data_IF_714580017914
#
_entry.id   IF_714580017914
#
_cell.length_a   1.000
_cell.length_b   1.000
_cell.length_c   1.000
_cell.angle_alpha   90.00
_cell.angle_beta   90.00
_cell.angle_gamma   90.00
#
_symmetry.space_group_name_H-M   'P 1'
#
loop_
_entity.id
_entity.type
_entity.pdbx_description
1 polymer ?
#
# COMPACT_ATOMS: atom_id res chain seq x y z
N UNK A 1 11.17 24.11 -19.21
CA UNK A 1 10.02 23.83 -19.63
C UNK A 1 10.01 22.10 -20.02
N UNK A 2 10.70 21.16 -20.17
CA UNK A 2 10.38 19.96 -19.98
C UNK A 2 9.86 18.93 -19.34
N UNK A 3 10.36 19.67 -17.76
CA UNK A 3 9.44 19.76 -16.74
C UNK A 3 7.67 19.61 -16.81
N UNK A 4 7.56 20.10 -17.48
CA UNK A 4 6.34 20.58 -17.59
C UNK A 4 5.35 19.59 -18.08
N UNK A 5 5.94 18.59 -19.02
CA UNK A 5 5.61 17.88 -19.90
C UNK A 5 5.32 16.46 -18.88
N UNK A 6 6.34 16.62 -17.70
CA UNK A 6 6.27 15.31 -16.67
C UNK A 6 4.88 15.85 -16.09
N UNK A 7 4.45 16.67 -15.58
CA UNK A 7 3.46 17.17 -14.83
C UNK A 7 2.45 16.61 -15.49
N UNK A 8 2.24 16.38 -16.61
CA UNK A 8 0.81 15.74 -17.31
C UNK A 8 0.81 14.60 -17.59
N UNK A 9 2.29 14.14 -17.01
CA UNK A 9 1.94 12.73 -17.65
C UNK A 9 2.67 11.63 -16.53
N UNK A 10 2.47 10.73 -16.58
CA UNK A 10 2.98 9.63 -15.03
C UNK A 10 4.21 9.71 -15.31
N UNK A 11 5.30 9.89 -14.41
CA UNK A 11 6.47 9.42 -14.97
C UNK A 11 6.77 7.74 -14.86
N UNK A 12 7.96 7.15 -15.20
CA UNK A 12 8.26 5.93 -14.79
C UNK A 12 7.96 5.53 -13.76
N UNK A 13 8.41 6.33 -12.64
CA UNK A 13 8.67 5.41 -11.19
C UNK A 13 7.23 5.54 -10.72
N UNK A 14 6.11 6.67 -11.11
CA UNK A 14 5.13 6.41 -11.13
C UNK A 14 4.00 5.52 -11.78
N UNK A 15 4.08 4.99 -13.11
CA UNK A 15 3.80 4.30 -13.36
C UNK A 15 3.84 2.75 -12.97
N UNK A 16 5.06 2.59 -12.74
CA UNK A 16 6.37 1.08 -11.91
C UNK A 16 5.47 1.05 -10.66
N UNK A 17 5.05 2.29 -9.39
CA UNK A 17 4.08 2.05 -8.31
C UNK A 17 2.77 1.85 -8.72
N UNK A 18 2.52 2.18 -9.60
CA UNK A 18 0.87 1.82 -9.85
C UNK A 18 0.89 0.77 -10.14
N UNK A 19 1.49 -0.09 -10.89
CA UNK A 19 1.73 -1.45 -11.40
C UNK A 19 1.60 -2.18 -10.23
N UNK A 20 2.86 -1.64 -9.19
CA UNK A 20 2.59 -2.79 -7.96
C UNK A 20 2.06 -2.53 -6.64
N UNK A 21 1.50 -1.50 -6.65
CA UNK A 21 0.75 -0.82 -5.69
C UNK A 21 -0.76 -1.63 -4.96
N UNK A 22 -1.68 -2.63 -6.39
CA UNK A 22 -2.16 -3.37 -5.95
C UNK A 22 -1.61 -4.55 -5.33
N UNK A 23 -0.49 -5.28 -5.27
CA UNK A 23 0.14 -6.45 -5.01
C UNK A 23 0.44 -5.77 -3.55
N UNK A 24 0.98 -4.68 -3.49
CA UNK A 24 1.34 -4.46 -2.01
C UNK A 24 0.37 -4.10 -1.37
N UNK A 25 -0.89 -3.52 -1.87
CA UNK A 25 -1.85 -3.49 -0.96
C UNK A 25 -2.09 -5.16 -0.62
N UNK A 26 -2.32 -5.75 -1.48
CA UNK A 26 -2.70 -7.46 -0.91
C UNK A 26 -1.74 -8.04 -0.14
N UNK A 27 -0.70 -7.71 -0.12
CA UNK A 27 0.27 -8.15 0.46
C UNK A 27 0.38 -7.53 2.11
N UNK A 28 -0.31 -5.91 2.26
CA UNK A 28 -0.30 -5.97 3.62
C UNK A 28 -1.66 -6.33 4.22
N UNK A 29 -3.06 -6.23 3.75
CA UNK A 29 -4.11 -7.17 4.01
C UNK A 29 -3.79 -8.75 4.39
N UNK A 30 -2.48 -9.53 3.64
CA UNK A 30 -2.74 -10.77 4.12
C UNK A 30 -1.92 -10.57 4.70
N UNK A 31 -0.95 -9.81 5.24
CA UNK A 31 -0.09 -9.35 6.46
C UNK A 31 -1.24 -9.22 7.59
N UNK A 32 -2.16 -8.63 7.50
CA UNK A 32 -2.86 -8.26 8.66
C UNK A 32 -4.03 -9.30 9.25
N UNK A 33 -4.37 -10.26 8.05
CA UNK A 33 -5.38 -11.24 8.39
C UNK A 33 -4.47 -12.34 9.04
N UNK A 34 -3.14 -12.64 8.29
CA UNK A 34 -2.62 -13.58 8.93
C UNK A 34 -1.79 -13.25 10.69
N UNK A 35 -1.29 -11.69 11.06
CA UNK A 35 -1.20 -11.43 12.31
C UNK A 35 -2.29 -11.44 13.10
N UNK A 36 -3.75 -10.96 13.01
CA UNK A 36 -4.70 -10.84 13.69
C UNK A 36 -4.83 -12.49 13.99
N UNK A 37 -4.93 -13.78 12.80
CA UNK A 37 -5.10 -14.88 13.14
C UNK A 37 -4.17 -15.48 14.90
N UNK A 38 -3.19 -15.06 14.31
CA UNK A 38 -1.93 -15.79 15.08
C UNK A 38 -2.21 -14.81 16.30
N UNK A 39 -2.30 -13.80 16.42
CA UNK A 39 -2.89 -12.97 18.26
C UNK A 39 -3.67 -13.70 18.60
N UNK A 40 -4.54 -13.93 17.67
CA UNK A 40 -6.01 -15.23 18.17
C UNK A 40 -5.60 -16.65 18.36
N UNK A 41 -4.37 -16.97 17.98
CA UNK A 41 -4.25 -18.69 18.48
C UNK A 41 -4.10 -18.32 20.34
N UNK A 42 -4.78 -19.78 20.33
CA UNK A 42 -4.64 -19.88 21.75
C UNK A 42 -3.28 -20.01 22.02
N UNK A 43 -2.20 -20.50 21.65
CA UNK A 43 -0.91 -20.66 21.90
C UNK A 43 -0.01 -19.37 21.89
N UNK A 44 -0.50 -18.33 21.27
CA UNK A 44 -0.17 -17.16 21.39
C UNK A 44 1.28 -16.51 22.64
N UNK A 45 0.06 -16.77 23.47
CA UNK A 45 0.93 -16.04 24.76
C UNK A 45 2.10 -16.85 25.65
N UNK A 46 2.04 -17.74 24.77
CA UNK A 46 3.66 -18.55 24.98
C UNK A 46 4.51 -18.21 23.80
N UNK A 47 4.28 -17.11 23.20
CA UNK A 47 5.28 -17.04 22.31
C UNK A 47 6.19 -15.53 23.69
N UNK A 48 7.62 -15.28 22.93
CA UNK A 48 7.84 -14.43 23.30
C UNK A 48 7.55 -13.08 23.44
N UNK A 49 7.62 -12.34 24.90
CA UNK A 49 7.22 -11.09 25.02
C UNK A 49 7.81 -9.56 23.79
N UNK A 50 8.92 -10.33 23.59
CA UNK A 50 9.08 -9.21 22.69
C UNK A 50 8.72 -9.67 21.17
N UNK A 51 8.68 -10.42 21.04
CA UNK A 51 7.59 -10.49 19.91
C UNK A 51 6.53 -10.60 19.65
N UNK A 52 5.35 -10.26 21.07
CA UNK A 52 4.37 -10.00 20.94
C UNK A 52 4.18 -8.43 20.56
N UNK A 53 5.12 -7.89 21.48
CA UNK A 53 5.14 -6.18 21.06
C UNK A 53 5.28 -6.14 19.75
N UNK A 54 6.61 -6.66 19.28
CA UNK A 54 6.63 -6.33 17.84
C UNK A 54 5.43 -6.55 17.26
N UNK A 55 4.50 -7.90 17.16
CA UNK A 55 3.77 -8.20 16.21
C UNK A 55 2.59 -7.01 16.54
N UNK A 56 2.14 -6.62 17.83
CA UNK A 56 0.78 -5.62 18.15
C UNK A 56 1.21 -4.70 17.11
N UNK A 57 2.53 -3.65 17.47
CA UNK A 57 3.34 -2.56 16.76
C UNK A 57 3.03 -2.80 15.24
N UNK A 58 3.15 -3.75 15.05
CA UNK A 58 2.97 -4.31 13.31
C UNK A 58 1.41 -4.16 13.26
N UNK A 59 0.75 -4.44 13.98
CA UNK A 59 -0.71 -4.62 13.43
C UNK A 59 -1.61 -3.27 13.74
N UNK A 60 -0.93 -2.23 14.70
CA UNK A 60 -1.69 -1.14 14.92
C UNK A 60 -0.72 -0.01 13.44
N UNK A 61 0.02 -0.58 12.93
CA UNK A 61 0.80 0.21 12.38
C UNK A 61 -0.08 -0.37 10.61
N UNK A 62 -0.48 -1.74 10.16
CA UNK A 62 -0.86 -2.00 9.31
C UNK A 62 -2.13 -1.27 8.55
N UNK A 63 -3.09 -0.99 9.48
CA UNK A 63 -4.42 -0.40 9.11
C UNK A 63 -3.75 1.19 8.38
N UNK A 64 -3.15 1.95 8.92
CA UNK A 64 -2.58 3.30 8.24
C UNK A 64 -1.51 3.16 7.21
N UNK A 65 -1.15 2.09 7.40
CA UNK A 65 0.11 1.68 5.61
C UNK A 65 -1.39 1.00 4.37
N UNK A 66 -2.27 0.33 5.26
CA UNK A 66 -3.05 0.02 4.24
C UNK A 66 -3.93 0.86 3.46
N UNK A 67 -4.28 2.14 4.34
CA UNK A 67 -4.95 3.18 4.18
C UNK A 67 -3.80 4.06 3.31
N UNK A 68 -2.96 4.29 3.98
CA UNK A 68 -1.86 5.57 3.02
C UNK A 68 -1.25 4.94 1.17
N UNK A 69 -1.69 3.11 1.27
CA UNK A 69 -1.57 2.35 0.00
C UNK A 69 -2.39 3.18 -0.53
N UNK A 70 -3.74 2.88 -0.67
CA UNK A 70 -5.27 3.15 -1.01
C UNK A 70 -5.00 4.32 -1.62
N UNK A 71 -5.28 5.08 -0.70
CA UNK A 71 -4.85 6.49 -1.09
C UNK A 71 -3.83 7.21 -2.20
N UNK A 72 -2.56 6.47 -2.31
CA UNK A 72 -1.25 6.31 -3.18
C UNK A 72 -1.95 5.89 -4.43
N UNK A 73 -2.85 4.81 -4.26
CA UNK A 73 -3.33 4.19 -5.62
C UNK A 73 -4.54 4.96 -6.06
N UNK A 74 -5.26 5.32 -5.38
CA UNK A 74 -6.24 6.71 -6.18
C UNK A 74 -5.56 7.77 -6.65
N UNK A 75 -4.59 8.01 -6.26
CA UNK A 75 -4.10 9.43 -6.89
C UNK A 75 -3.65 8.89 -8.18
N UNK A 76 -2.55 7.87 -7.77
CA UNK A 76 -2.13 7.55 -9.14
C UNK A 76 -2.76 7.15 -10.03
N UNK A 77 -3.62 6.56 -10.04
CA UNK A 77 -4.90 5.91 -10.68
C UNK A 77 -5.58 7.63 -11.38
N UNK A 78 -5.91 8.52 -10.63
CA UNK A 78 -6.90 9.24 -11.21
C UNK A 78 -5.71 10.36 -12.11
N UNK A 79 -3.96 10.29 -11.70
CA UNK A 79 -3.37 11.11 -12.72
C UNK A 79 -3.28 10.04 -14.07
N UNK A 80 -3.10 8.80 -13.69
CA UNK A 80 -3.22 8.00 -15.20
C UNK A 80 -4.43 8.11 -16.26
N UNK A 81 -5.30 8.52 -15.81
CA UNK A 81 -6.58 8.27 -16.25
C UNK A 81 -6.91 9.98 -17.15
N UNK A 82 -6.60 10.73 -16.40
CA UNK A 82 -6.35 12.04 -16.57
C UNK A 82 -5.25 12.50 -17.59
N UNK A 83 -4.18 11.97 -17.80
CA UNK A 83 -3.19 11.62 -18.97
C UNK A 83 -3.51 10.36 -20.33
N UNK A 84 -4.16 9.86 -19.99
CA UNK A 84 -5.03 9.07 -21.21
C UNK A 84 -6.07 9.99 -21.49
N UNK A 85 -7.11 10.87 -20.99
CA UNK A 85 -8.25 11.59 -21.06
C UNK A 85 -7.42 12.68 -22.37
N UNK A 86 -6.24 13.22 -21.92
CA UNK A 86 -5.97 14.36 -22.57
C UNK A 86 -5.08 13.62 -23.90
N UNK A 87 -4.86 12.32 -23.95
CA UNK A 87 -4.62 11.68 -25.22
C UNK A 87 -5.64 11.64 -26.10
N UNK A 88 -6.90 11.57 -25.39
CA UNK A 88 -7.91 11.34 -26.81
C UNK A 88 -8.20 12.55 -27.78
N UNK A 89 -7.85 13.95 -26.66
CA UNK A 89 -8.09 15.16 -27.74
C UNK A 89 -7.25 15.55 -28.49
#
# INVERSE_FOLDING_TARGET
PTRRSSDLRMSFKETKELEELPAKIEALETEQSDLMTAMCAADYFKTDVAKQKADKERSDALPALIEAAYARWEELTAKSEAAAQKKTV
#
